data_IF_918427605530
#
_entry.id   IF_918427605530
#
_cell.length_a   1.000
_cell.length_b   1.000
_cell.length_c   1.000
_cell.angle_alpha   90.00
_cell.angle_beta   90.00
_cell.angle_gamma   90.00
#
_symmetry.space_group_name_H-M   'P 1'
#
loop_
_entity.id
_entity.type
_entity.pdbx_description
1 polymer ?
#
# COMPACT_ATOMS: atom_id res chain seq x y z
N UNK A 1 -42.03 -17.21 5.40
CA UNK A 1 -41.33 -17.18 4.17
C UNK A 1 -41.15 -16.02 3.49
N UNK A 2 -42.40 -14.96 3.61
CA UNK A 2 -41.97 -13.94 3.20
C UNK A 2 -41.32 -12.62 3.89
N UNK A 3 -40.63 -13.00 5.26
CA UNK A 3 -39.86 -12.25 5.99
C UNK A 3 -38.22 -12.60 5.68
N UNK A 4 -37.99 -13.36 5.42
CA UNK A 4 -36.62 -14.01 4.44
C UNK A 4 -36.20 -13.66 3.31
N UNK A 5 -37.28 -13.02 2.40
CA UNK A 5 -37.06 -12.79 1.16
C UNK A 5 -36.94 -11.18 1.51
N UNK A 6 -37.74 -10.70 1.60
CA UNK A 6 -37.47 -9.17 2.41
C UNK A 6 -36.31 -8.71 2.67
N UNK A 7 -35.46 -9.61 3.46
CA UNK A 7 -34.34 -9.39 3.97
C UNK A 7 -33.48 -9.57 2.97
N UNK A 8 -33.62 -10.48 2.21
CA UNK A 8 -32.36 -11.10 1.25
C UNK A 8 -32.74 -9.94 0.07
N UNK A 9 -33.42 -9.21 -0.31
CA UNK A 9 -33.58 -8.45 -1.58
C UNK A 9 -32.91 -6.88 -0.49
N UNK A 10 -33.33 -6.65 0.87
CA UNK A 10 -32.75 -5.84 1.26
C UNK A 10 -30.94 -5.56 1.08
N UNK A 11 -30.55 -6.99 1.63
CA UNK A 11 -29.35 -6.92 2.18
C UNK A 11 -28.64 -7.14 0.42
N UNK A 12 -29.01 -7.58 -0.37
CA UNK A 12 -28.55 -7.42 -2.42
C UNK A 12 -28.40 -6.33 -2.22
N UNK A 13 -29.77 -5.59 -2.35
CA UNK A 13 -29.72 -4.27 -2.42
C UNK A 13 -28.71 -3.64 -2.09
N UNK A 14 -27.96 -3.42 -0.90
CA UNK A 14 -26.83 -2.86 0.57
C UNK A 14 -25.88 -3.27 -0.14
N UNK A 15 -25.52 -4.29 -0.97
CA UNK A 15 -24.35 -4.97 -1.41
C UNK A 15 -24.72 -4.18 -2.96
N UNK A 16 -25.28 -4.58 -3.97
CA UNK A 16 -25.40 -4.00 -4.72
C UNK A 16 -25.31 -2.07 -5.19
N UNK A 17 -25.16 -2.29 -4.08
CA UNK A 17 -25.55 -0.30 -4.02
C UNK A 17 -23.79 0.25 -3.36
N UNK A 18 -22.85 -0.95 -2.74
CA UNK A 18 -21.71 -0.74 -1.98
C UNK A 18 -20.77 0.70 -2.33
N UNK A 19 -20.86 1.34 -3.47
CA UNK A 19 -20.12 2.32 -3.71
C UNK A 19 -20.85 3.75 -2.63
N UNK A 20 -21.63 3.19 -1.99
CA UNK A 20 -21.90 4.46 -0.79
C UNK A 20 -21.84 4.07 0.38
N UNK A 21 -21.56 2.48 0.89
CA UNK A 21 -21.11 2.48 2.42
C UNK A 21 -19.72 2.61 2.37
N UNK A 22 -20.02 3.61 3.01
CA UNK A 22 -18.35 4.18 3.85
C UNK A 22 -17.91 3.11 4.51
N UNK A 23 -18.33 2.19 4.71
CA UNK A 23 -17.60 0.45 5.24
C UNK A 23 -16.61 0.11 4.05
N UNK A 24 -16.64 0.38 3.01
CA UNK A 24 -16.02 0.06 2.04
C UNK A 24 -14.74 0.52 1.53
N UNK A 25 -15.04 2.26 2.05
CA UNK A 25 -14.10 3.08 1.58
C UNK A 25 -12.96 2.95 1.73
N UNK A 26 -12.17 2.02 2.56
CA UNK A 26 -11.08 1.91 2.66
C UNK A 26 -10.09 1.14 2.02
N UNK A 27 -10.77 0.15 1.03
CA UNK A 27 -10.34 -0.75 -0.07
C UNK A 27 -10.79 -0.22 -1.74
N UNK A 28 -11.81 1.17 -1.83
CA UNK A 28 -11.95 1.52 -2.99
C UNK A 28 -10.87 2.02 -3.52
N UNK A 29 -10.80 1.86 -4.60
CA UNK A 29 -9.55 2.46 -5.42
C UNK A 29 -8.13 1.91 -5.28
N UNK A 30 -7.56 0.96 -4.43
CA UNK A 30 -6.53 -0.13 -3.56
C UNK A 30 -6.37 -0.61 -5.43
N UNK A 31 -7.18 -1.04 -6.14
CA UNK A 31 -7.05 -2.01 -7.36
C UNK A 31 -6.32 -1.17 -8.16
N UNK A 32 -6.79 -0.09 -8.49
CA UNK A 32 -6.94 0.91 -9.93
C UNK A 32 -5.65 1.43 -9.37
N UNK A 33 -5.27 1.89 -8.14
CA UNK A 33 -3.94 2.41 -7.47
C UNK A 33 -3.25 1.57 -8.21
N UNK A 34 -3.16 -0.29 -7.70
CA UNK A 34 -1.72 -0.81 -8.25
C UNK A 34 -1.65 -1.07 -9.18
N UNK A 35 -2.81 -1.32 -10.34
CA UNK A 35 -2.56 -0.78 -11.80
C UNK A 35 -1.75 0.17 -12.20
N UNK A 36 -2.04 1.04 -11.43
CA UNK A 36 -1.46 2.73 -11.98
C UNK A 36 -0.11 2.74 -11.55
N UNK A 37 0.33 2.00 -10.38
CA UNK A 37 1.73 1.36 -9.78
C UNK A 37 2.49 0.59 -11.09
N UNK A 38 2.07 -0.57 -11.03
CA UNK A 38 2.26 -1.00 -11.93
C UNK A 38 3.03 -0.91 -13.43
N UNK A 39 1.80 0.19 -13.69
CA UNK A 39 1.88 0.87 -15.34
C UNK A 39 3.35 2.03 -15.35
N UNK A 40 3.36 2.62 -14.12
CA UNK A 40 3.92 3.51 -14.09
C UNK A 40 5.37 4.09 -13.34
N UNK A 41 5.37 2.86 -12.25
CA UNK A 41 6.64 3.10 -11.54
C UNK A 41 7.47 1.87 -11.26
N UNK A 42 6.35 0.61 -11.36
CA UNK A 42 7.46 -0.65 -10.86
C UNK A 42 7.82 -0.95 -12.36
N UNK A 43 8.10 -0.44 -13.93
CA UNK A 43 8.69 -0.77 -14.73
C UNK A 43 10.33 -1.33 -14.28
N UNK A 44 11.13 -2.00 -14.63
CA UNK A 44 12.37 -1.90 -14.10
C UNK A 44 12.49 -1.84 -12.40
N UNK A 45 11.68 -1.93 -11.66
CA UNK A 45 11.55 -2.01 -10.40
C UNK A 45 10.94 -3.26 -9.68
N UNK A 46 12.05 -4.08 -8.84
CA UNK A 46 11.77 -5.03 -8.50
C UNK A 46 10.87 -5.05 -6.94
N UNK A 47 11.48 -3.72 -6.55
CA UNK A 47 11.18 -3.49 -4.87
C UNK A 47 10.01 -2.55 -4.62
N UNK A 48 9.07 -2.96 -3.29
CA UNK A 48 8.59 -1.77 -3.26
C UNK A 48 7.97 -1.44 -1.51
N UNK A 49 8.55 -0.39 -1.16
CA UNK A 49 8.70 -0.12 0.36
C UNK A 49 7.37 0.89 0.41
N UNK A 50 5.99 0.34 1.29
CA UNK A 50 5.25 0.89 1.75
C UNK A 50 4.92 1.07 3.17
N UNK A 51 4.57 2.42 3.44
CA UNK A 51 4.37 2.78 5.21
C UNK A 51 3.08 2.31 5.50
N UNK A 52 2.46 2.52 4.75
CA UNK A 52 1.13 2.66 5.19
C UNK A 52 0.71 0.83 5.42
N UNK A 53 0.16 0.73 6.73
CA UNK A 53 0.02 -1.04 6.86
C UNK A 53 -1.78 -1.67 5.71
N UNK A 54 -2.35 -0.76 6.10
CA UNK A 54 -3.86 -1.31 5.10
C UNK A 54 -3.41 -1.02 3.50
N UNK A 55 -2.42 -0.53 2.97
CA UNK A 55 -2.00 -0.48 1.53
C UNK A 55 -0.94 -1.65 1.36
N UNK A 56 -0.22 -1.83 2.51
CA UNK A 56 0.87 -2.76 2.78
C UNK A 56 0.10 -4.30 1.90
N UNK A 57 -0.66 -4.50 2.96
CA UNK A 57 -1.48 -5.62 3.22
C UNK A 57 -2.32 -6.17 1.68
N UNK A 58 -3.00 -4.86 1.23
CA UNK A 58 -3.73 -5.24 0.32
C UNK A 58 -2.91 -4.90 -1.20
N UNK A 59 -1.63 -4.57 -1.05
CA UNK A 59 -0.82 -4.46 -2.24
C UNK A 59 -0.43 -5.91 -2.39
N UNK A 60 0.32 -6.23 -0.98
CA UNK A 60 1.27 -7.75 -0.98
C UNK A 60 0.07 -8.69 -1.87
N UNK A 61 -1.12 -8.14 -0.95
CA UNK A 61 -1.97 -9.68 -2.12
C UNK A 61 -2.09 -9.46 -3.48
N UNK A 62 -2.34 -8.15 -3.83
CA UNK A 62 -2.71 -7.85 -5.22
C UNK A 62 -1.47 -8.64 -6.11
N UNK A 63 0.05 -8.06 -5.81
CA UNK A 63 1.27 -8.60 -6.29
C UNK A 63 1.82 -10.06 -5.68
N UNK A 64 0.94 -10.83 -5.25
CA UNK A 64 1.65 -12.25 -4.91
C UNK A 64 2.29 -13.13 -5.61
N UNK A 65 1.62 -12.78 -7.21
CA UNK A 65 1.98 -13.78 -8.15
C UNK A 65 3.08 -12.99 -9.34
N UNK A 66 4.02 -11.85 -8.71
CA UNK A 66 4.70 -11.21 -9.64
C UNK A 66 6.10 -11.16 -8.56
N UNK A 67 6.88 -10.76 -9.22
CA UNK A 67 8.58 -10.43 -8.94
C UNK A 67 8.89 -9.53 -7.99
N UNK A 68 8.04 -8.76 -7.75
CA UNK A 68 7.84 -7.46 -7.14
C UNK A 68 8.05 -7.86 -5.12
N UNK A 69 9.22 -7.20 -4.70
CA UNK A 69 9.46 -7.40 -3.49
C UNK A 69 8.85 -6.73 -2.44
N UNK A 70 8.21 -6.73 -1.27
CA UNK A 70 7.82 -5.53 -0.62
C UNK A 70 8.09 -5.72 0.26
N UNK A 71 8.41 -4.38 1.29
CA UNK A 71 8.38 -3.99 2.21
C UNK A 71 8.44 -3.01 3.18
N UNK A 72 8.51 -3.16 4.62
CA UNK A 72 7.35 -2.13 5.17
C UNK A 72 8.58 -1.46 6.12
N UNK A 73 9.00 0.03 6.20
CA UNK A 73 10.08 1.05 6.75
C UNK A 73 9.72 0.37 8.07
N UNK A 74 10.58 -0.10 8.83
CA UNK A 74 10.85 -0.14 10.39
C UNK A 74 12.42 -0.28 10.80
N UNK A 75 12.37 0.69 11.77
CA UNK A 75 14.48 1.18 11.75
C UNK A 75 14.31 0.20 13.38
N UNK A 76 15.55 -0.12 13.24
CA UNK A 76 15.79 -1.30 13.87
C UNK A 76 15.78 -0.34 15.51
N UNK A 77 15.14 -1.74 16.73
CA UNK A 77 14.87 -1.65 18.47
C UNK A 77 14.05 -0.84 18.25
N UNK A 78 13.17 0.42 17.49
CA UNK A 78 11.46 0.22 17.25
C UNK A 78 10.51 -0.58 17.98
N UNK A 79 9.41 -0.12 18.32
CA UNK A 79 8.27 -0.77 18.72
C UNK A 79 7.72 -1.71 17.36
N UNK A 80 7.57 -2.88 17.49
CA UNK A 80 6.81 -3.28 16.55
C UNK A 80 5.22 -3.06 16.87
N UNK A 81 4.72 -2.18 16.11
CA UNK A 81 3.14 -1.51 15.55
C UNK A 81 2.41 -2.04 14.49
N UNK A 82 3.33 -3.23 13.53
CA UNK A 82 2.34 -3.72 12.55
C UNK A 82 3.11 -5.07 12.31
N UNK A 83 1.93 -6.17 11.79
CA UNK A 83 2.31 -7.48 10.99
C UNK A 83 3.46 -7.24 9.84
N UNK A 84 3.49 -6.26 9.14
CA UNK A 84 4.40 -5.78 7.99
C UNK A 84 5.52 -5.54 9.09
N UNK A 85 5.85 -5.07 9.53
CA UNK A 85 7.09 -4.85 10.28
C UNK A 85 8.13 -6.28 10.93
N UNK A 86 7.07 -7.26 11.33
CA UNK A 86 8.17 -8.32 11.82
C UNK A 86 8.08 -9.52 10.47
N UNK A 87 7.33 -9.01 9.45
CA UNK A 87 7.21 -10.24 8.25
C UNK A 87 8.01 -9.68 7.13
N UNK A 88 8.26 -8.47 7.14
CA UNK A 88 8.80 -8.13 5.81
C UNK A 88 9.76 -6.81 5.77
N UNK A 89 10.34 -6.47 7.33
CA UNK A 89 11.08 -5.18 7.33
C UNK A 89 12.21 -4.82 5.99
N UNK A 90 11.92 -3.23 6.27
CA UNK A 90 13.20 -2.93 5.10
C UNK A 90 14.32 -3.44 5.84
N UNK A 91 15.60 -3.81 5.74
CA UNK A 91 16.94 -4.26 6.16
C UNK A 91 17.18 -2.61 6.28
N UNK A 92 18.41 -2.50 7.40
CA UNK A 92 19.59 -1.14 7.15
C UNK A 92 20.19 -1.48 5.58
N UNK A 93 20.38 -2.86 5.31
CA UNK A 93 22.10 -3.46 4.68
C UNK A 93 21.48 -3.35 3.08
N UNK A 94 20.10 -3.08 3.04
CA UNK A 94 19.51 -2.65 1.40
C UNK A 94 20.40 -1.50 1.17
N UNK A 95 20.46 -1.61 -0.28
CA UNK A 95 21.47 -1.11 -1.28
C UNK A 95 21.25 -1.16 -3.12
N UNK A 96 20.12 -1.60 -3.13
CA UNK A 96 19.03 -1.40 -4.09
C UNK A 96 18.24 -0.51 -4.38
N UNK A 97 18.16 0.50 -5.41
CA UNK A 97 16.92 1.03 -6.22
C UNK A 97 15.60 0.55 -5.85
N UNK A 98 14.56 1.68 -5.28
CA UNK A 98 13.40 1.27 -4.70
C UNK A 98 12.03 2.31 -5.02
N UNK A 99 10.91 1.60 -4.80
CA UNK A 99 9.78 2.57 -5.08
C UNK A 99 9.21 2.92 -3.59
N UNK A 100 9.01 4.22 -2.82
CA UNK A 100 8.79 4.28 -1.59
C UNK A 100 7.27 4.71 -1.85
N UNK A 101 6.36 4.51 -0.77
CA UNK A 101 4.91 4.82 -1.05
C UNK A 101 4.81 5.03 0.79
N UNK A 102 5.28 6.24 0.59
CA UNK A 102 4.49 6.72 2.42
C UNK A 102 5.54 8.17 2.32
N UNK A 103 6.02 8.44 4.03
CA UNK A 103 6.99 9.48 4.00
C UNK A 103 8.47 9.35 4.20
N UNK A 104 9.08 9.86 3.53
CA UNK A 104 10.52 9.66 3.27
C UNK A 104 11.52 9.74 4.54
N UNK A 105 10.91 10.52 5.79
CA UNK A 105 11.76 10.57 7.12
C UNK A 105 11.54 9.11 7.94
N UNK A 106 10.43 7.90 7.46
CA UNK A 106 10.39 6.77 7.66
C UNK A 106 11.53 5.69 7.74
N UNK A 107 12.83 5.92 6.46
CA UNK A 107 13.93 5.99 6.03
C UNK A 107 15.18 6.34 6.66
N UNK A 108 15.17 7.21 7.42
CA UNK A 108 16.13 8.17 8.52
C UNK A 108 17.02 7.21 9.13
N UNK A 109 16.36 5.36 9.25
CA UNK A 109 17.22 4.78 10.12
C UNK A 109 17.85 3.83 8.90
N UNK A 110 18.29 4.17 7.67
CA UNK A 110 18.90 3.68 6.32
C UNK A 110 20.75 3.99 6.24
N UNK A 111 21.86 3.31 7.02
CA UNK A 111 23.02 3.79 7.20
C UNK A 111 23.54 4.20 5.48
N UNK A 112 23.18 3.58 4.61
CA UNK A 112 23.92 4.08 3.58
C UNK A 112 23.21 5.22 2.61
N UNK A 113 24.23 6.06 2.11
CA UNK A 113 23.64 7.15 1.25
C UNK A 113 22.63 7.06 0.19
N UNK A 114 21.53 7.42 0.33
CA UNK A 114 20.68 7.96 -0.87
C UNK A 114 20.14 8.85 -1.07
N UNK A 115 19.59 8.73 -2.21
CA UNK A 115 18.74 9.88 -2.77
C UNK A 115 17.26 9.37 -2.60
N UNK A 116 16.49 10.94 -2.49
CA UNK A 116 15.69 10.27 -1.80
C UNK A 116 14.32 11.65 -2.97
N UNK A 117 13.88 11.13 -4.20
CA UNK A 117 13.56 11.87 -5.04
C UNK A 117 11.72 11.77 -5.30
N UNK A 118 10.71 12.74 -5.19
CA UNK A 118 9.70 13.05 -5.43
C UNK A 118 9.20 12.65 -6.77
N UNK A 119 8.55 11.46 -6.90
CA UNK A 119 7.97 11.56 -8.32
C UNK A 119 7.30 11.67 -8.63
N UNK A 120 5.69 11.23 -7.80
CA UNK A 120 4.05 11.21 -7.82
C UNK A 120 3.36 11.78 -6.59
N UNK A 121 2.37 12.08 -7.01
CA UNK A 121 1.38 11.72 -5.56
C UNK A 121 -0.21 11.63 -6.09
N UNK A 122 -0.78 10.49 -6.09
CA UNK A 122 -1.90 10.04 -5.99
C UNK A 122 -2.87 9.98 -4.88
N UNK A 123 -4.07 10.71 -5.43
CA UNK A 123 -5.54 10.68 -4.60
C UNK A 123 -5.90 9.18 -4.82
N UNK A 124 -6.34 8.80 -3.52
CA UNK A 124 -6.88 7.44 -3.68
C UNK A 124 -8.24 7.23 -2.72
N UNK A 125 -9.45 6.73 -3.29
CA UNK A 125 -10.81 7.50 -2.59
C UNK A 125 -10.31 6.65 -1.38
N UNK A 126 -9.90 5.89 -0.50
CA UNK A 126 -9.94 5.57 0.55
C UNK A 126 -9.08 6.81 2.03
N UNK A 127 -8.18 7.70 1.57
CA UNK A 127 -7.79 8.64 1.93
C UNK A 127 -7.81 9.87 1.51
N UNK A 128 -8.01 11.02 2.58
CA UNK A 128 -8.28 12.18 2.29
C UNK A 128 -7.01 13.15 1.89
N UNK A 129 -5.62 12.44 1.98
CA UNK A 129 -4.68 13.10 1.74
C UNK A 129 -4.19 12.10 0.57
N UNK A 130 -3.47 12.69 -0.73
CA UNK A 130 -2.86 12.14 -1.74
C UNK A 130 -1.56 11.13 -0.81
N UNK A 131 -1.55 10.19 -2.02
CA UNK A 131 -0.77 8.87 -1.85
C UNK A 131 0.70 9.40 -2.30
N UNK A 132 1.58 9.93 -1.60
CA UNK A 132 3.05 10.55 -2.13
C UNK A 132 3.94 8.71 -2.76
N UNK A 133 4.75 9.11 -3.78
CA UNK A 133 5.57 8.29 -4.61
C UNK A 133 6.91 8.86 -4.49
N UNK A 134 7.85 8.20 -3.89
CA UNK A 134 9.06 8.56 -4.30
C UNK A 134 9.75 7.45 -4.55
N UNK A 135 11.05 7.97 -5.43
CA UNK A 135 12.08 6.71 -5.95
C UNK A 135 13.59 6.86 -5.18
N UNK A 136 14.03 6.16 -4.80
CA UNK A 136 14.91 6.16 -3.71
C UNK A 136 16.00 5.40 -4.57
N UNK A 137 17.40 6.35 -4.48
CA UNK A 137 18.14 5.76 -5.65
C UNK A 137 19.48 5.78 -4.23
N UNK A 138 20.61 4.41 -4.29
CA UNK A 138 21.53 4.58 -3.67
C UNK A 138 22.65 4.60 -4.35
#
# INVERSE_FOLDING_TARGET
MFVNFVFGVLFFGLIANTSSLNIFNRINGISSFSSYLEKTHMINKDILVVSDRLLFSNLKYIFKYTDIEMFSPHAPHTKITSQPHLSSPLLSTINKNFILIGHPGELNYLENKFSVLKIDSKKVVFKNTPIEIYEVVF
#
